data_IF_548040025911
#
_entry.id   IF_548040025911
#
_cell.length_a   1.000
_cell.length_b   1.000
_cell.length_c   1.000
_cell.angle_alpha   90.00
_cell.angle_beta   90.00
_cell.angle_gamma   90.00
#
_symmetry.space_group_name_H-M   'P 1'
#
loop_
_entity.id
_entity.type
_entity.pdbx_description
1 polymer ?
#
# COMPACT_ATOMS: atom_id res chain seq x y z
N UNK A 1 29.80 26.40 -12.70
CA UNK A 1 29.78 25.72 -11.31
C UNK A 1 28.78 25.83 -9.88
N UNK A 2 27.37 26.03 -10.29
CA UNK A 2 26.62 25.74 -9.40
C UNK A 2 25.35 25.11 -10.12
N UNK A 3 25.10 25.38 -11.42
CA UNK A 3 23.59 24.60 -11.96
C UNK A 3 24.03 23.05 -11.81
N UNK A 4 25.00 22.49 -12.49
CA UNK A 4 25.31 21.02 -12.26
C UNK A 4 25.12 20.41 -10.82
N UNK A 5 25.26 21.62 -10.18
CA UNK A 5 25.30 20.54 -8.55
C UNK A 5 23.93 20.54 -8.44
N UNK A 6 23.18 21.73 -8.26
CA UNK A 6 21.69 21.47 -7.99
C UNK A 6 20.87 20.33 -8.85
N UNK A 7 21.07 20.29 -10.07
CA UNK A 7 20.59 19.55 -11.03
C UNK A 7 20.55 18.12 -10.61
N UNK A 8 21.95 17.40 -9.86
CA UNK A 8 22.30 16.70 -9.52
C UNK A 8 21.51 16.38 -8.14
N UNK A 9 21.23 17.31 -7.02
CA UNK A 9 20.62 17.29 -5.79
C UNK A 9 18.94 16.70 -6.72
N UNK A 10 18.53 17.76 -7.33
CA UNK A 10 17.13 17.42 -7.62
C UNK A 10 16.79 16.23 -8.34
N UNK A 11 17.34 15.72 -9.14
CA UNK A 11 17.43 13.93 -10.01
C UNK A 11 17.83 13.25 -8.20
N UNK A 12 18.43 13.13 -7.39
CA UNK A 12 18.43 12.47 -5.94
C UNK A 12 17.63 13.00 -5.52
N UNK A 13 16.88 13.69 -5.38
CA UNK A 13 15.67 13.41 -4.75
C UNK A 13 14.74 13.09 -5.34
N UNK A 14 14.10 12.97 -6.40
CA UNK A 14 13.43 12.77 -7.39
C UNK A 14 13.47 10.97 -7.07
N UNK A 15 15.03 10.99 -7.42
CA UNK A 15 14.55 9.08 -7.68
C UNK A 15 14.97 8.89 -6.01
N UNK A 16 15.09 8.72 -5.16
CA UNK A 16 15.07 8.62 -4.31
C UNK A 16 13.25 8.96 -3.42
N UNK A 17 12.52 9.76 -3.70
CA UNK A 17 10.66 9.96 -4.22
C UNK A 17 10.77 8.64 -4.67
N UNK A 18 11.01 8.65 -5.91
CA UNK A 18 10.23 7.21 -6.68
C UNK A 18 11.00 6.10 -6.01
N UNK A 19 11.97 5.98 -5.59
CA UNK A 19 12.40 4.91 -4.56
C UNK A 19 11.76 4.39 -3.12
N UNK A 20 11.08 5.26 -3.24
CA UNK A 20 10.44 5.45 -1.43
C UNK A 20 8.93 4.65 -1.87
N UNK A 21 8.06 5.29 -2.89
CA UNK A 21 6.63 4.99 -3.35
C UNK A 21 6.78 4.00 -3.95
N UNK A 22 7.40 3.27 -4.36
CA UNK A 22 7.24 2.22 -5.42
C UNK A 22 8.27 1.01 -4.53
N UNK A 23 8.97 1.23 -3.31
CA UNK A 23 9.90 0.43 -2.82
C UNK A 23 9.42 -0.78 -2.04
N UNK A 24 9.87 -2.13 -2.47
CA UNK A 24 8.89 -3.08 -1.96
C UNK A 24 9.42 -3.56 -0.80
N UNK A 25 10.37 -2.45 0.15
CA UNK A 25 9.97 -2.33 1.67
C UNK A 25 9.13 -1.86 2.28
N UNK A 26 8.30 -1.30 1.61
CA UNK A 26 7.00 -0.32 2.02
C UNK A 26 5.74 -0.82 1.54
N UNK A 27 6.23 -2.14 1.11
CA UNK A 27 4.85 -2.89 0.41
C UNK A 27 3.67 -3.08 1.51
N UNK A 28 2.78 -2.56 2.11
CA UNK A 28 1.56 -2.59 3.00
C UNK A 28 0.63 -3.47 2.73
N UNK A 29 0.71 -3.89 1.34
CA UNK A 29 0.24 -5.38 1.32
C UNK A 29 0.06 -5.90 2.54
N UNK A 30 -0.74 -6.64 3.15
CA UNK A 30 -0.88 -7.21 4.19
C UNK A 30 -0.48 -8.80 3.78
N UNK A 31 0.60 -9.43 4.72
CA UNK A 31 0.59 -10.83 4.41
C UNK A 31 -0.38 -12.12 3.57
N UNK A 32 -1.59 -11.43 3.81
CA UNK A 32 -2.87 -12.79 3.41
C UNK A 32 -2.99 -12.60 2.02
N UNK A 33 -2.06 -12.87 1.35
CA UNK A 33 -3.72 -14.10 0.33
C UNK A 33 -4.63 -15.27 0.89
N UNK A 34 -4.70 -13.94 1.59
CA UNK A 34 -5.80 -15.07 2.20
C UNK A 34 -7.09 -14.66 2.23
N UNK A 35 -7.95 -15.37 1.32
CA UNK A 35 -9.25 -15.47 0.73
C UNK A 35 -9.80 -14.99 1.98
N UNK A 36 -10.75 -13.76 2.26
CA UNK A 36 -11.52 -13.31 2.88
C UNK A 36 -12.65 -14.59 3.34
N UNK A 37 -13.15 -15.16 2.74
CA UNK A 37 -13.98 -16.43 2.99
C UNK A 37 -13.27 -17.80 3.13
N UNK A 38 -13.13 -18.79 4.06
CA UNK A 38 -12.92 -19.53 3.55
C UNK A 38 -13.87 -20.60 3.45
N UNK A 39 -14.25 -20.32 2.09
CA UNK A 39 -15.68 -21.37 1.97
C UNK A 39 -16.66 -21.45 2.60
N UNK A 40 -16.94 -20.33 3.86
CA UNK A 40 -18.00 -20.63 4.59
C UNK A 40 -18.75 -19.98 4.01
N UNK A 41 -20.43 -20.75 4.34
CA UNK A 41 -21.63 -20.00 3.49
C UNK A 41 -21.93 -18.77 4.70
N UNK A 42 -22.48 -17.80 4.10
CA UNK A 42 -22.97 -16.48 4.74
C UNK A 42 -23.44 -16.69 5.46
N UNK A 43 -23.26 -16.75 6.62
CA UNK A 43 -24.25 -16.89 7.83
C UNK A 43 -24.88 -15.53 8.22
N UNK A 44 -26.03 -15.45 7.68
CA UNK A 44 -26.98 -14.13 7.69
C UNK A 44 -27.61 -13.82 9.03
N UNK A 45 -27.45 -13.40 9.72
CA UNK A 45 -27.24 -12.59 11.07
C UNK A 45 -28.97 -12.36 10.85
N UNK A 46 -30.14 -13.47 11.75
CA UNK A 46 -31.24 -13.35 11.95
C UNK A 46 -31.24 -11.51 12.33
N UNK A 47 -31.82 -10.53 11.22
CA UNK A 47 -32.43 -9.28 11.44
C UNK A 47 -33.13 -9.29 12.94
N UNK A 48 -32.80 -8.60 13.63
CA UNK A 48 -33.38 -8.62 15.49
C UNK A 48 -34.26 -7.78 15.07
N UNK A 49 -35.43 -9.00 15.00
CA UNK A 49 -36.99 -8.36 14.77
C UNK A 49 -37.29 -7.96 16.20
N UNK A 50 -36.84 -6.37 16.95
CA UNK A 50 -37.64 -5.67 17.65
C UNK A 50 -38.90 -5.94 18.11
N UNK A 51 -39.65 -6.55 19.05
CA UNK A 51 -41.20 -6.71 19.36
C UNK A 51 -41.13 -6.09 20.98
#
# INVERSE_FOLDING_TARGET
MKLNNILQEFVQYLAEGFAKIFSPAKDDYQDMGIQPYDCKPYIKAKANKIL
#
